data_IF_149546427347
#
_entry.id   IF_149546427347
#
_cell.length_a   1.000
_cell.length_b   1.000
_cell.length_c   1.000
_cell.angle_alpha   90.00
_cell.angle_beta   90.00
_cell.angle_gamma   90.00
#
_symmetry.space_group_name_H-M   'P 1'
#
loop_
_entity.id
_entity.type
_entity.pdbx_description
1 polymer ?
#
# COMPACT_ATOMS: atom_id res chain seq x y z
N UNK A 1 -10.00 -18.66 18.89
CA UNK A 1 -9.95 -17.63 18.36
C UNK A 1 -9.89 -18.04 16.99
N UNK A 2 -11.18 -17.47 16.56
CA UNK A 2 -11.24 -17.85 15.20
C UNK A 2 -10.01 -16.98 13.85
N UNK A 3 -9.29 -17.28 13.19
CA UNK A 3 -7.94 -16.60 12.36
C UNK A 3 -9.23 -15.16 11.82
N UNK A 4 -9.28 -14.24 12.42
CA UNK A 4 -9.24 -13.36 11.25
C UNK A 4 -9.28 -13.38 10.08
N UNK A 5 -10.31 -13.43 9.23
CA UNK A 5 -9.94 -13.23 7.67
C UNK A 5 -9.70 -12.64 6.99
N UNK A 6 -7.73 -12.49 6.84
CA UNK A 6 -6.86 -11.65 6.14
C UNK A 6 -7.10 -11.61 4.54
N UNK A 7 -8.04 -10.30 4.46
CA UNK A 7 -7.63 -9.93 2.90
C UNK A 7 -6.25 -10.44 2.28
N UNK A 8 -5.92 -11.13 1.63
CA UNK A 8 -4.27 -10.99 0.66
C UNK A 8 -4.79 -11.10 -0.47
N UNK A 9 -3.67 -10.13 -0.86
CA UNK A 9 -3.20 -9.45 -2.69
C UNK A 9 -2.10 -10.08 -2.62
N UNK A 10 -2.15 -10.99 -4.08
CA UNK A 10 -0.41 -11.36 -4.59
C UNK A 10 -0.34 -9.97 -5.44
N UNK A 11 0.81 -9.48 -5.94
CA UNK A 11 1.31 -8.93 -7.15
C UNK A 11 2.61 -9.50 -7.77
N UNK A 12 2.22 -9.79 -8.83
CA UNK A 12 3.66 -10.15 -10.03
C UNK A 12 3.90 -9.30 -10.38
N UNK A 13 5.44 -9.11 -10.54
CA UNK A 13 5.88 -7.86 -11.49
C UNK A 13 7.04 -8.53 -11.65
N UNK A 14 7.42 -7.80 -13.12
CA UNK A 14 8.40 -7.71 -13.19
C UNK A 14 8.73 -6.32 -14.73
N UNK A 15 10.59 -6.28 -14.74
CA UNK A 15 10.74 -5.41 -15.16
C UNK A 15 10.14 -3.74 -14.55
N UNK A 16 9.68 -3.64 -13.72
CA UNK A 16 9.22 -2.64 -12.64
C UNK A 16 9.21 -2.78 -11.37
N UNK A 17 9.09 -1.36 -10.84
CA UNK A 17 8.82 -1.57 -9.41
C UNK A 17 8.17 -1.29 -8.44
N UNK A 18 7.73 -1.55 -7.50
CA UNK A 18 6.11 -1.76 -6.50
C UNK A 18 7.05 -0.72 -5.17
N UNK A 19 6.58 0.07 -5.20
CA UNK A 19 6.33 0.67 -3.40
C UNK A 19 5.02 0.98 -3.01
N UNK A 20 4.83 0.93 -1.59
CA UNK A 20 3.92 0.84 -0.65
C UNK A 20 4.03 1.84 0.09
N UNK A 21 3.14 2.19 0.80
CA UNK A 21 2.98 3.37 1.81
C UNK A 21 1.87 2.99 2.18
N UNK A 22 1.81 3.64 3.86
CA UNK A 22 0.58 3.29 4.85
C UNK A 22 0.77 3.97 5.99
N UNK A 23 -0.39 4.03 6.77
CA UNK A 23 -0.26 4.83 8.34
C UNK A 23 0.19 4.03 9.37
N UNK A 24 0.01 2.76 8.78
CA UNK A 24 0.74 1.65 9.78
C UNK A 24 1.93 1.19 10.23
N UNK A 25 2.78 1.61 9.15
CA UNK A 25 4.03 1.55 8.77
C UNK A 25 5.27 2.04 10.44
N UNK A 26 4.79 3.32 10.40
CA UNK A 26 5.70 4.26 11.75
C UNK A 26 4.92 5.24 11.88
N UNK A 27 4.91 5.78 13.07
CA UNK A 27 4.30 6.72 13.49
C UNK A 27 4.62 6.60 16.00
N UNK A 28 3.66 7.34 16.49
CA UNK A 28 3.56 7.30 17.75
C UNK A 28 1.96 7.52 18.12
N UNK A 29 2.14 6.81 18.86
CA UNK A 29 0.48 7.02 19.90
C UNK A 29 0.46 7.29 20.96
N UNK A 30 -0.40 8.74 20.80
CA UNK A 30 -0.81 9.62 22.04
C UNK A 30 -2.31 9.54 22.70
N UNK A 31 -1.89 9.11 24.10
CA UNK A 31 -3.44 9.34 24.17
C UNK A 31 -4.45 8.31 23.68
N UNK A 32 -4.17 7.53 22.88
CA UNK A 32 -4.96 6.49 22.28
C UNK A 32 -5.52 6.75 20.58
N UNK A 33 -4.30 7.69 20.56
CA UNK A 33 -4.58 8.33 18.95
C UNK A 33 -3.39 7.75 17.97
N UNK A 34 -3.31 7.18 17.07
CA UNK A 34 -1.79 7.03 16.46
C UNK A 34 -1.76 8.16 15.53
N UNK A 35 -0.40 8.93 15.45
CA UNK A 35 -0.15 10.19 14.63
C UNK A 35 0.75 9.30 13.64
N UNK A 36 0.79 9.12 12.35
CA UNK A 36 1.25 8.77 11.34
C UNK A 36 2.53 9.67 10.94
N UNK A 37 3.60 9.17 10.43
CA UNK A 37 4.98 10.05 10.08
C UNK A 37 4.56 10.48 8.77
N UNK A 38 3.53 9.75 8.11
CA UNK A 38 3.38 10.60 6.71
C UNK A 38 2.53 11.64 6.95
N UNK A 39 2.93 12.54 6.93
CA UNK A 39 2.01 14.37 6.92
C UNK A 39 1.96 15.19 5.85
N UNK A 40 0.21 15.64 6.04
CA UNK A 40 -0.29 16.22 5.23
C UNK A 40 0.43 18.03 4.97
N UNK A 41 1.32 18.21 4.14
CA UNK A 41 1.77 19.61 3.94
C UNK A 41 0.97 20.59 4.27
N UNK A 42 -0.13 20.29 3.69
CA UNK A 42 -1.39 21.86 3.33
C UNK A 42 -1.95 22.00 5.12
N UNK A 43 -1.67 20.89 5.75
CA UNK A 43 -2.29 21.12 7.61
C UNK A 43 -1.11 21.15 8.49
N UNK A 44 0.12 20.17 8.43
CA UNK A 44 1.11 20.25 9.20
C UNK A 44 0.47 18.82 9.98
N UNK A 45 -0.36 18.25 9.37
CA UNK A 45 -0.94 16.83 10.52
C UNK A 45 -0.52 15.73 9.55
N UNK A 46 -0.54 14.71 10.50
CA UNK A 46 -1.03 13.24 10.03
C UNK A 46 -2.17 12.98 8.86
N UNK A 47 -1.20 12.43 7.73
CA UNK A 47 -2.51 12.40 6.62
C UNK A 47 -3.36 10.93 6.97
N UNK A 48 -4.87 10.93 7.13
CA UNK A 48 -5.57 9.58 7.73
C UNK A 48 -6.69 9.20 6.97
N UNK A 49 -6.77 9.52 5.23
CA UNK A 49 -7.71 9.07 4.58
C UNK A 49 -8.04 7.78 3.93
N UNK A 50 -5.93 7.74 4.31
CA UNK A 50 -5.81 6.43 3.33
C UNK A 50 -4.52 6.01 4.58
N UNK A 51 -5.48 4.19 4.59
CA UNK A 51 -5.13 3.22 5.12
C UNK A 51 -3.43 2.80 4.39
N UNK A 52 -3.70 2.15 3.43
CA UNK A 52 -2.41 1.62 2.62
C UNK A 52 -2.57 2.11 1.24
N UNK A 53 -1.09 2.16 0.61
CA UNK A 53 -1.49 2.41 -0.78
C UNK A 53 -0.33 1.08 -1.18
N UNK A 54 -0.73 0.62 -2.73
CA UNK A 54 0.66 0.06 -3.29
C UNK A 54 0.64 1.04 -4.99
N UNK A 55 1.88 0.81 -5.09
CA UNK A 55 2.28 1.48 -6.44
C UNK A 55 2.92 0.78 -7.34
N UNK A 56 2.66 0.71 -8.93
CA UNK A 56 3.44 -0.11 -9.51
C UNK A 56 4.07 0.71 -10.76
N UNK A 57 5.18 1.04 -10.75
CA UNK A 57 5.85 1.81 -11.85
C UNK A 57 6.78 1.50 -12.64
N UNK A 58 7.52 2.23 -13.63
CA UNK A 58 8.80 1.67 -14.31
C UNK A 58 9.75 1.64 -13.29
N UNK A 59 9.72 2.49 -12.78
CA UNK A 59 10.94 3.02 -11.86
C UNK A 59 11.00 3.34 -10.17
N UNK A 60 11.77 2.90 -9.51
CA UNK A 60 11.31 2.82 -7.95
C UNK A 60 11.52 4.74 -7.54
N UNK A 61 11.81 5.49 -8.31
CA UNK A 61 11.49 6.88 -7.74
C UNK A 61 10.36 7.40 -8.05
N UNK A 62 9.59 7.22 -9.36
CA UNK A 62 8.30 7.49 -9.58
C UNK A 62 7.61 6.19 -8.58
N UNK A 63 7.58 4.76 -8.35
CA UNK A 63 6.58 4.12 -7.82
C UNK A 63 6.72 4.90 -5.93
N UNK A 64 7.68 5.04 -5.56
CA UNK A 64 8.29 5.57 -3.80
C UNK A 64 7.78 6.88 -3.63
N UNK A 65 7.65 7.98 -4.69
CA UNK A 65 6.81 8.99 -4.77
C UNK A 65 5.73 8.73 -4.48
N UNK A 66 5.01 8.43 -5.19
CA UNK A 66 3.35 8.37 -5.85
C UNK A 66 2.73 7.71 -4.99
N UNK A 67 3.63 5.97 -4.06
CA UNK A 67 3.03 5.46 -2.91
C UNK A 67 2.78 6.46 -1.77
N UNK A 68 3.90 7.84 -1.86
CA UNK A 68 3.69 8.79 -0.34
C UNK A 68 2.74 9.83 -1.01
N UNK A 69 2.66 10.06 -2.00
CA UNK A 69 1.78 12.03 -2.51
C UNK A 69 0.14 10.87 -2.50
N UNK A 70 0.06 9.29 -2.55
CA UNK A 70 -1.53 8.68 -2.63
C UNK A 70 -1.42 8.72 -1.13
N UNK A 71 -1.26 8.40 -0.51
CA UNK A 71 -1.02 8.02 1.11
C UNK A 71 -1.96 10.06 1.30
N UNK A 72 -1.21 10.97 1.25
CA UNK A 72 -2.04 12.19 1.38
C UNK A 72 -3.03 13.01 1.05
N UNK A 73 -3.61 12.28 0.11
CA UNK A 73 -4.67 12.03 -0.94
C UNK A 73 -5.89 11.78 -0.62
N UNK A 74 -6.73 12.04 -0.62
CA UNK A 74 -8.08 11.53 -0.52
C UNK A 74 -8.29 10.42 -1.72
N UNK A 75 -8.68 9.02 -1.50
CA UNK A 75 -9.05 8.05 -2.10
C UNK A 75 -9.42 8.28 -3.89
N UNK A 76 -10.23 9.40 -4.00
CA UNK A 76 -10.84 9.92 -5.06
C UNK A 76 -9.79 10.66 -5.71
N UNK A 77 -9.04 11.52 -4.88
CA UNK A 77 -7.99 12.48 -5.41
C UNK A 77 -7.02 11.54 -6.40
N UNK A 78 -6.22 10.60 -5.56
CA UNK A 78 -5.26 9.70 -5.43
C UNK A 78 -5.59 8.80 -7.18
N UNK A 79 -6.72 8.33 -7.08
CA UNK A 79 -6.98 7.37 -7.93
C UNK A 79 -6.91 8.41 -9.44
N UNK A 80 -7.50 9.17 -9.52
CA UNK A 80 -7.09 10.56 -10.28
C UNK A 80 -5.91 11.00 -11.08
N UNK A 81 -5.20 10.66 -10.06
CA UNK A 81 -3.95 11.17 -10.42
C UNK A 81 -3.06 9.81 -11.07
N UNK A 82 -3.21 8.94 -10.32
CA UNK A 82 -2.62 7.80 -10.59
C UNK A 82 -2.69 7.44 -12.04
N UNK A 83 -3.84 7.59 -12.82
CA UNK A 83 -5.34 7.50 -13.81
C UNK A 83 -4.35 8.37 -14.98
N UNK A 84 -3.97 9.43 -14.56
CA UNK A 84 -3.48 10.49 -15.58
C UNK A 84 -2.06 10.37 -15.30
N UNK A 85 -1.41 8.97 -14.55
CA UNK A 85 0.21 9.06 -14.61
C UNK A 85 0.98 8.18 -15.79
N UNK A 86 1.32 8.32 -16.84
CA UNK A 86 1.29 7.52 -17.61
C UNK A 86 2.28 5.85 -17.10
N UNK A 87 1.96 4.76 -17.66
CA UNK A 87 2.93 3.50 -17.14
C UNK A 87 2.56 3.74 -15.50
N UNK A 88 1.94 3.97 -14.68
CA UNK A 88 1.70 3.74 -13.38
C UNK A 88 -0.06 2.97 -13.14
N UNK A 89 -0.36 2.35 -12.34
CA UNK A 89 -0.85 1.55 -11.53
C UNK A 89 -0.52 1.52 -10.32
N UNK A 90 -2.35 1.48 -9.22
CA UNK A 90 -2.21 2.22 -8.00
C UNK A 90 -3.38 1.27 -7.71
N UNK A 91 -2.92 0.76 -6.38
CA UNK A 91 -4.03 0.27 -4.93
C UNK A 91 -4.06 1.15 -4.08
N UNK A 92 -5.26 1.61 -3.38
CA UNK A 92 -5.59 2.40 -2.07
C UNK A 92 -6.44 1.73 -1.83
N UNK A 93 -6.20 1.25 -0.14
CA UNK A 93 -7.07 0.99 1.08
C UNK A 93 -7.08 1.82 1.98
N UNK A 94 -8.39 2.70 1.32
CA UNK A 94 -9.08 3.58 2.27
C UNK A 94 -8.85 3.63 3.79
N UNK A 95 -9.06 4.65 4.64
CA UNK A 95 -9.19 4.20 6.02
C UNK A 95 -10.57 3.41 6.58
N UNK A 96 -11.24 3.48 5.80
CA UNK A 96 -12.74 3.12 5.85
C UNK A 96 -12.71 1.34 5.38
N UNK A 97 -11.83 0.83 4.76
CA UNK A 97 -11.20 -0.12 4.44
C UNK A 97 -11.75 -0.46 3.12
N UNK A 98 -12.38 0.58 2.61
CA UNK A 98 -12.90 0.23 0.86
C UNK A 98 -10.97 0.63 0.22
N UNK A 99 -11.37 -0.60 -1.22
CA UNK A 99 -10.42 -1.05 -2.02
C UNK A 99 -10.96 -0.04 -3.29
N UNK A 100 -9.57 0.75 -3.61
CA UNK A 100 -9.73 1.35 -5.24
C UNK A 100 -8.52 1.06 -6.13
N UNK A 101 -8.70 0.75 -6.70
CA UNK A 101 -7.67 0.45 -7.92
C UNK A 101 -7.97 0.62 -9.39
N UNK A 102 -6.22 0.71 -9.79
CA UNK A 102 -6.73 1.68 -11.42
C UNK A 102 -6.46 0.26 -12.59
N UNK A 103 -7.62 1.24 -13.35
CA UNK A 103 -7.93 -0.34 -14.51
C UNK A 103 -7.14 -1.53 -14.69
N UNK A 104 -5.73 -1.35 -14.93
CA UNK A 104 -4.81 -1.50 -15.49
C UNK A 104 -3.81 -2.69 -14.41
N UNK A 105 -4.64 -2.23 -12.68
CA UNK A 105 -3.88 -3.15 -11.52
C UNK A 105 -4.29 -4.27 -12.00
N UNK A 106 -5.38 -4.98 -12.56
CA UNK A 106 -5.92 -6.51 -11.99
C UNK A 106 -4.35 -7.05 -13.29
N UNK A 107 -4.10 -6.62 -13.89
CA UNK A 107 -2.60 -7.18 -14.85
C UNK A 107 -1.79 -7.89 -13.93
N UNK A 108 -1.47 -7.19 -13.05
CA UNK A 108 -0.76 -7.78 -12.06
C UNK A 108 -1.07 -8.66 -10.90
N UNK A 109 -2.61 -8.62 -10.77
CA UNK A 109 -2.52 -9.80 -9.59
C UNK A 109 -2.30 -11.11 -10.07
N UNK A 110 -1.98 -11.69 -9.29
CA UNK A 110 -1.83 -13.19 -9.24
C UNK A 110 -2.49 -13.97 -7.84
N UNK A 111 -2.86 -15.51 -8.16
CA UNK A 111 -3.35 -16.24 -7.60
C UNK A 111 -2.36 -16.23 -6.19
N UNK A 112 -3.15 -16.96 -5.18
CA UNK A 112 -2.33 -16.65 -3.78
C UNK A 112 -1.13 -17.97 -3.68
N UNK A 113 0.26 -17.67 -3.81
CA UNK A 113 0.88 -18.74 -3.68
C UNK A 113 0.44 -19.65 -2.63
N UNK A 114 0.46 -20.88 -2.90
CA UNK A 114 0.56 -22.00 -1.96
C UNK A 114 1.42 -21.86 -1.07
N UNK A 115 1.11 -21.85 0.39
CA UNK A 115 1.74 -21.88 1.40
C UNK A 115 3.15 -22.38 1.35
N UNK A 116 4.30 -21.44 1.74
CA UNK A 116 5.37 -22.12 1.63
C UNK A 116 5.62 -23.11 2.81
N UNK A 117 6.45 -24.09 2.48
CA UNK A 117 6.48 -24.81 2.88
C UNK A 117 7.80 -24.92 4.13
N UNK A 118 6.94 -24.37 5.62
CA UNK A 118 7.98 -24.32 6.34
C UNK A 118 9.73 -25.16 6.67
N UNK A 119 10.40 -24.55 6.17
CA UNK A 119 11.71 -25.00 6.30
C UNK A 119 11.84 -25.38 8.26
N UNK A 120 11.50 -26.41 7.95
CA UNK A 120 12.03 -27.03 9.60
C UNK A 120 13.00 -26.48 10.22
N UNK A 121 13.54 -25.71 11.38
CA UNK A 121 14.16 -25.03 12.08
C UNK A 121 15.18 -26.19 12.25
N UNK A 122 16.41 -26.32 12.03
CA UNK A 122 17.44 -26.82 12.42
C UNK A 122 17.96 -26.28 13.50
N UNK A 123 18.32 -27.49 14.69
CA UNK A 123 18.40 -27.11 15.98
C UNK A 123 20.13 -26.98 15.69
N UNK A 124 20.41 -25.27 16.34
CA UNK A 124 21.69 -25.12 15.97
C UNK A 124 22.06 -25.79 17.17
N UNK A 125 23.74 -26.36 17.11
CA UNK A 125 24.15 -26.97 18.36
C UNK A 125 24.99 -26.06 18.62
#
# INVERSE_FOLDING_TARGET
MAAANRAEWHVGVADRAVSSSGRYARGFTINGTHYSHIIDPRTGLPANAVAATTVIARDNATANALATTLSVLTPAEGMRLAAATPGVEAMIVGADGQLYRTAGFAAYEVASPAPAATKGTSPRR
#
